data_IF_344820643750
#
_entry.id   IF_344820643750
#
_cell.length_a   1.000
_cell.length_b   1.000
_cell.length_c   1.000
_cell.angle_alpha   90.00
_cell.angle_beta   90.00
_cell.angle_gamma   90.00
#
_symmetry.space_group_name_H-M   'P 1'
#
loop_
_entity.id
_entity.type
_entity.pdbx_description
1 polymer ?
#
# COMPACT_ATOMS: atom_id res chain seq x y z
N UNK A 1 -14.84 22.20 -17.04
CA UNK A 1 -13.98 21.09 -16.15
C UNK A 1 -13.20 21.63 -14.52
N UNK A 2 -12.89 20.77 -13.34
CA UNK A 2 -12.63 21.38 -12.85
C UNK A 2 -11.20 21.52 -13.00
N UNK A 3 -10.53 22.91 -11.86
CA UNK A 3 -9.22 22.90 -11.78
C UNK A 3 -8.74 22.34 -10.66
N UNK A 4 -7.47 21.03 -11.27
CA UNK A 4 -7.17 19.92 -9.71
C UNK A 4 -6.09 21.05 -9.19
N UNK A 5 -5.18 21.91 -9.64
CA UNK A 5 -4.28 22.64 -8.85
C UNK A 5 -5.10 23.44 -7.95
N UNK A 6 -6.28 24.21 -8.24
CA UNK A 6 -6.69 25.28 -7.62
C UNK A 6 -7.58 23.93 -6.19
N UNK A 7 -8.34 23.02 -6.62
CA UNK A 7 -8.79 22.50 -5.94
C UNK A 7 -8.14 21.11 -5.87
N UNK A 8 -7.21 20.39 -5.12
CA UNK A 8 -6.80 19.33 -5.35
C UNK A 8 -7.46 18.29 -5.11
N UNK A 9 -7.55 17.21 -5.58
CA UNK A 9 -8.05 15.67 -4.74
C UNK A 9 -7.15 15.23 -3.61
N UNK A 10 -7.40 15.17 -2.19
CA UNK A 10 -6.44 14.34 -1.59
C UNK A 10 -7.34 13.10 -0.66
N UNK A 11 -6.65 12.12 -1.02
CA UNK A 11 -7.02 10.92 -0.25
C UNK A 11 -6.32 10.56 0.70
N UNK A 12 -6.46 10.21 1.56
CA UNK A 12 -6.30 9.67 3.13
C UNK A 12 -5.23 8.39 2.78
N UNK A 13 -4.27 8.10 2.40
CA UNK A 13 -3.45 7.05 2.38
C UNK A 13 -3.84 6.28 4.13
N UNK A 14 -4.35 4.63 3.73
CA UNK A 14 -4.20 3.79 4.77
C UNK A 14 -3.33 2.76 4.41
N UNK A 15 -2.59 2.40 2.86
CA UNK A 15 -2.53 0.61 3.01
C UNK A 15 -1.53 0.28 3.91
N UNK A 16 -1.01 1.50 5.42
CA UNK A 16 0.32 0.63 5.90
C UNK A 16 -0.63 0.27 7.01
N UNK A 17 -1.92 0.31 7.31
CA UNK A 17 -2.87 0.08 8.21
C UNK A 17 -2.64 -1.92 8.24
N UNK A 18 -2.49 -2.00 6.96
CA UNK A 18 -2.55 -3.66 6.76
C UNK A 18 -2.22 -4.01 6.73
N UNK A 19 -0.35 -3.90 6.88
CA UNK A 19 0.78 -4.86 7.01
C UNK A 19 0.87 -4.49 8.56
N UNK A 20 0.12 -3.37 9.12
CA UNK A 20 0.27 -3.91 10.62
C UNK A 20 -0.45 -4.48 11.17
N UNK A 21 -1.84 -4.55 10.73
CA UNK A 21 -2.77 -5.44 11.37
C UNK A 21 -2.73 -6.77 10.68
N UNK A 22 -1.54 -7.12 9.86
CA UNK A 22 -1.37 -8.24 9.36
C UNK A 22 0.20 -8.60 10.51
N UNK A 23 0.84 -7.79 10.61
CA UNK A 23 2.13 -8.33 11.66
C UNK A 23 1.84 -8.65 13.27
N UNK A 24 0.89 -7.62 13.61
CA UNK A 24 1.38 -7.31 15.38
C UNK A 24 0.63 -9.01 16.16
N UNK A 25 -0.26 -9.21 15.44
CA UNK A 25 -0.38 -10.53 15.94
C UNK A 25 0.84 -11.73 15.66
N UNK A 26 1.44 -12.18 14.62
CA UNK A 26 2.27 -12.35 14.38
C UNK A 26 3.52 -11.99 15.79
N UNK A 27 3.75 -10.88 15.61
CA UNK A 27 4.62 -10.53 16.37
C UNK A 27 4.31 -10.70 18.02
N UNK A 28 2.84 -10.71 18.40
CA UNK A 28 2.88 -11.55 19.75
C UNK A 28 2.81 -13.02 19.82
N UNK A 29 2.42 -13.70 18.49
CA UNK A 29 3.10 -15.29 18.74
C UNK A 29 5.05 -15.56 18.74
N UNK A 30 5.30 -14.69 17.93
CA UNK A 30 6.61 -15.14 17.67
C UNK A 30 7.30 -14.61 19.38
N UNK A 31 7.02 -13.73 20.01
CA UNK A 31 7.70 -13.41 21.22
C UNK A 31 6.84 -14.46 22.23
N UNK A 32 5.49 -14.83 22.27
CA UNK A 32 5.27 -15.95 22.96
C UNK A 32 6.23 -16.95 23.12
N UNK A 33 6.24 -17.67 22.05
CA UNK A 33 7.22 -18.79 21.12
C UNK A 33 8.54 -18.70 21.87
N UNK A 34 9.04 -17.47 21.62
CA UNK A 34 10.40 -17.11 21.95
C UNK A 34 10.61 -17.51 23.80
N UNK A 35 9.75 -17.09 24.60
CA UNK A 35 9.82 -16.97 25.94
C UNK A 35 9.72 -18.58 26.66
N UNK A 36 8.41 -19.36 25.61
CA UNK A 36 8.70 -20.95 25.82
C UNK A 36 9.56 -21.73 25.32
N UNK A 37 10.76 -21.25 24.33
CA UNK A 37 11.42 -22.34 24.12
C UNK A 37 12.83 -21.87 23.62
N UNK A 38 12.66 -21.06 24.55
CA UNK A 38 14.46 -20.07 24.91
C UNK A 38 15.16 -19.65 23.75
N UNK A 39 14.54 -19.70 22.62
CA UNK A 39 15.13 -19.14 21.57
C UNK A 39 14.84 -17.45 21.58
N UNK A 40 15.01 -16.84 22.77
CA UNK A 40 14.68 -15.45 22.60
C UNK A 40 15.41 -14.50 21.97
N UNK A 41 16.66 -14.40 21.63
CA UNK A 41 17.99 -13.59 20.95
C UNK A 41 17.11 -13.55 19.51
N UNK A 42 17.36 -14.76 18.47
CA UNK A 42 16.82 -14.85 17.50
C UNK A 42 15.45 -14.39 17.33
N UNK A 43 14.52 -14.69 18.36
CA UNK A 43 13.27 -14.24 17.85
C UNK A 43 12.70 -12.67 18.08
N UNK A 44 13.90 -11.90 19.36
CA UNK A 44 13.94 -10.29 18.88
C UNK A 44 14.41 -9.67 18.08
N UNK A 45 15.66 -10.80 17.34
CA UNK A 45 15.72 -9.37 15.98
C UNK A 45 14.68 -9.86 15.06
N UNK A 46 13.97 -10.93 15.10
CA UNK A 46 12.87 -11.16 14.11
C UNK A 46 12.06 -10.55 14.12
N UNK A 47 11.57 -9.95 15.22
CA UNK A 47 9.83 -9.39 15.82
C UNK A 47 10.89 -7.49 15.32
N UNK A 48 11.95 -7.02 15.64
CA UNK A 48 12.94 -5.88 15.88
C UNK A 48 12.53 -5.79 14.03
N UNK A 49 13.16 -6.30 13.19
CA UNK A 49 12.70 -6.69 11.86
C UNK A 49 11.60 -5.90 11.43
N UNK A 50 10.61 -7.04 11.74
CA UNK A 50 9.36 -6.85 11.29
C UNK A 50 8.35 -5.67 11.98
N UNK A 51 8.77 -5.00 13.26
CA UNK A 51 8.50 -3.64 13.76
C UNK A 51 9.05 -2.75 12.34
N UNK A 52 10.06 -2.26 12.22
CA UNK A 52 10.70 -1.39 11.49
C UNK A 52 10.42 -1.62 9.98
N UNK A 53 9.89 -2.32 9.36
CA UNK A 53 9.47 -2.49 8.25
C UNK A 53 8.00 -2.52 7.86
N UNK A 54 7.26 -3.04 8.81
CA UNK A 54 5.91 -3.35 9.32
C UNK A 54 5.13 -2.84 9.93
N UNK A 55 5.27 -2.46 11.05
CA UNK A 55 4.55 -1.96 11.84
C UNK A 55 4.92 -0.35 12.02
N UNK A 56 6.02 -0.02 11.88
CA UNK A 56 6.48 1.28 12.18
C UNK A 56 5.78 2.18 10.86
N UNK A 57 5.77 1.70 9.79
CA UNK A 57 5.04 2.87 8.98
C UNK A 57 3.55 3.12 9.51
N UNK A 58 2.60 2.27 9.79
CA UNK A 58 1.84 2.66 10.65
C UNK A 58 1.63 3.38 11.61
N UNK A 59 2.21 3.25 12.58
CA UNK A 59 3.01 3.47 14.02
C UNK A 59 2.84 4.89 13.90
N UNK A 60 4.10 5.38 13.61
CA UNK A 60 4.51 6.84 13.53
C UNK A 60 3.65 7.57 12.08
N UNK A 61 3.61 7.54 10.95
CA UNK A 61 2.77 7.85 10.02
C UNK A 61 1.42 7.18 9.47
N UNK A 62 0.74 6.67 9.97
CA UNK A 62 -0.30 6.18 9.74
C UNK A 62 -1.71 6.84 9.34
N UNK A 63 -1.22 8.27 10.24
CA UNK A 63 -3.14 9.09 9.91
C UNK A 63 -2.33 10.49 9.47
N UNK A 64 -0.83 10.44 8.98
CA UNK A 64 0.02 11.74 8.52
C UNK A 64 0.19 11.34 6.88
N UNK A 65 -0.36 10.50 6.49
CA UNK A 65 -0.08 9.85 4.64
C UNK A 65 -1.56 10.69 3.96
N UNK A 66 -0.93 10.98 2.30
CA UNK A 66 -1.92 11.08 1.59
C UNK A 66 -1.75 11.23 0.49
N UNK A 67 -2.29 10.72 -0.19
CA UNK A 67 -1.87 10.97 -2.11
C UNK A 67 -2.95 12.02 -2.52
N UNK A 68 -2.20 13.22 -3.08
CA UNK A 68 -2.74 14.34 -3.59
C UNK A 68 -2.53 14.21 -5.27
N UNK A 69 -3.79 14.64 -6.29
CA UNK A 69 -4.37 14.57 -7.48
C UNK A 69 -4.15 15.80 -7.98
N UNK A 70 -3.25 16.59 -8.18
CA UNK A 70 -3.24 17.81 -9.25
C UNK A 70 -3.63 17.35 -10.83
N UNK A 71 -3.44 18.51 -11.44
CA UNK A 71 -3.39 18.31 -13.10
C UNK A 71 -2.03 17.84 -13.77
N UNK A 72 -1.12 17.88 -12.76
CA UNK A 72 0.38 17.61 -13.57
C UNK A 72 0.73 16.31 -13.06
N UNK A 73 0.81 16.30 -11.75
CA UNK A 73 0.94 15.40 -10.78
C UNK A 73 0.10 14.88 -9.94
N UNK A 74 0.33 13.15 -9.64
CA UNK A 74 -0.32 12.85 -8.06
C UNK A 74 0.93 12.26 -7.21
N UNK A 75 0.97 12.83 -6.15
CA UNK A 75 2.23 13.31 -4.92
C UNK A 75 1.25 12.56 -3.94
N UNK A 76 2.74 11.59 -3.24
CA UNK A 76 2.66 10.90 -2.35
C UNK A 76 3.16 11.92 -0.95
N UNK A 77 2.34 11.96 -0.28
CA UNK A 77 2.77 12.86 0.81
C UNK A 77 2.93 12.21 2.39
N UNK A 78 3.64 12.27 2.99
CA UNK A 78 3.69 11.86 4.45
C UNK A 78 4.63 13.34 5.31
N UNK A 79 3.67 13.37 6.60
CA UNK A 79 3.92 14.67 7.09
C UNK A 79 3.88 15.63 6.28
N UNK A 80 3.07 16.06 5.82
CA UNK A 80 3.39 17.17 4.58
C UNK A 80 4.15 16.93 3.89
N UNK A 81 5.58 16.36 3.78
CA UNK A 81 6.94 16.05 3.10
C UNK A 81 6.15 15.32 2.01
N UNK A 82 7.01 16.04 0.66
CA UNK A 82 6.80 15.18 -0.70
C UNK A 82 7.59 13.85 -0.38
N UNK A 83 7.41 12.48 -0.50
CA UNK A 83 7.95 11.43 -0.99
C UNK A 83 8.11 10.73 -1.58
N UNK A 84 7.17 10.85 -2.78
CA UNK A 84 6.89 9.97 -4.17
C UNK A 84 5.78 11.27 -5.25
N UNK A 85 6.45 10.93 -6.23
CA UNK A 85 5.53 11.84 -7.12
C UNK A 85 5.30 11.22 -8.75
N UNK A 86 4.69 10.82 -9.38
CA UNK A 86 4.28 10.67 -10.71
C UNK A 86 3.80 11.90 -11.61
N UNK A 87 5.02 12.00 -12.81
CA UNK A 87 4.48 13.56 -13.65
C UNK A 87 3.44 12.50 -14.96
N UNK A 88 2.43 13.34 -14.29
CA UNK A 88 1.22 12.65 -15.71
C UNK A 88 1.66 13.13 -16.86
N UNK A 89 2.58 13.71 -17.21
CA UNK A 89 3.19 14.67 -18.60
C UNK A 89 3.75 13.16 -19.05
N UNK A 90 4.27 12.40 -18.35
CA UNK A 90 5.31 11.25 -19.14
C UNK A 90 4.19 10.46 -19.09
N UNK A 91 4.73 8.90 -19.52
CA UNK A 91 4.37 7.78 -19.72
C UNK A 91 4.17 7.47 -18.44
N UNK A 92 3.06 7.22 -17.94
CA UNK A 92 2.99 5.89 -17.01
C UNK A 92 2.28 5.02 -16.78
N UNK A 93 1.50 3.79 -16.36
CA UNK A 93 1.04 2.56 -15.99
C UNK A 93 0.25 2.48 -15.14
N UNK A 94 -1.22 2.31 -15.56
CA UNK A 94 -2.04 2.32 -14.34
C UNK A 94 -2.75 0.81 -14.42
N UNK A 95 -3.31 0.32 -13.09
CA UNK A 95 -3.87 -1.07 -13.24
C UNK A 95 -4.90 -1.02 -11.76
N UNK A 96 -5.96 -1.77 -11.42
CA UNK A 96 -6.61 -2.12 -10.33
C UNK A 96 -5.60 -3.54 -9.73
N UNK A 97 -5.78 -3.33 -8.40
CA UNK A 97 -5.08 -3.97 -7.25
C UNK A 97 -6.09 -4.35 -6.11
N UNK A 98 -5.56 -5.55 -5.34
CA UNK A 98 -6.02 -5.73 -4.23
C UNK A 98 -5.10 -5.32 -3.35
N UNK A 99 -3.91 -5.24 -3.94
CA UNK A 99 -2.48 -5.12 -2.98
C UNK A 99 -2.30 -3.39 -2.12
N UNK A 100 -1.87 -3.57 -1.22
CA UNK A 100 -1.76 -2.52 -0.59
C UNK A 100 -0.31 -2.12 -0.39
N UNK A 101 -0.05 -2.25 -1.83
CA UNK A 101 1.63 -1.75 -2.21
C UNK A 101 2.09 -0.65 -1.67
N UNK A 102 2.95 -0.48 -1.54
CA UNK A 102 3.71 0.38 -0.85
C UNK A 102 4.93 1.27 -2.12
N UNK A 103 4.99 2.61 -1.56
CA UNK A 103 5.62 3.95 -3.10
C UNK A 103 6.82 3.91 -3.32
N UNK A 104 8.04 2.79 -2.76
CA UNK A 104 9.00 2.89 -3.25
C UNK A 104 9.74 1.76 -3.14
N UNK A 105 9.80 1.18 -4.37
CA UNK A 105 9.87 -0.25 -5.44
C UNK A 105 11.81 -0.09 -5.20
N UNK A 106 11.97 -1.43 -4.25
CA UNK A 106 13.23 -1.84 -4.30
C UNK A 106 13.21 -3.22 -5.32
N UNK A 107 13.62 -3.45 -6.09
CA UNK A 107 13.62 -4.69 -6.99
C UNK A 107 15.11 -5.64 -6.12
N UNK A 108 14.70 -6.80 -5.53
CA UNK A 108 15.46 -7.43 -4.98
C UNK A 108 16.43 -8.13 -6.28
N UNK A 109 17.73 -7.92 -5.88
CA UNK A 109 18.71 -8.34 -7.53
C UNK A 109 19.73 -9.88 -6.37
N UNK A 110 19.27 -10.82 -7.44
CA UNK A 110 20.26 -12.13 -7.00
C UNK A 110 19.92 -13.04 -5.54
N UNK A 111 20.48 -13.77 -4.80
CA UNK A 111 19.81 -14.83 -4.15
C UNK A 111 18.65 -14.45 -3.65
N UNK A 112 18.13 -13.05 -3.46
CA UNK A 112 16.72 -13.21 -2.42
C UNK A 112 16.01 -12.96 -3.52
N UNK A 113 16.23 -12.47 -4.51
CA UNK A 113 14.65 -12.52 -5.22
C UNK A 113 14.40 -14.16 -5.57
N UNK A 114 15.77 -14.87 -6.06
CA UNK A 114 15.69 -16.52 -6.48
C UNK A 114 14.79 -17.29 -4.82
N UNK A 115 14.92 -17.04 -3.57
CA UNK A 115 14.76 -17.17 -2.27
C UNK A 115 12.89 -16.76 -2.59
N UNK A 116 12.92 -15.65 -2.65
CA UNK A 116 11.84 -14.96 -2.40
C UNK A 116 10.70 -15.81 -3.54
N UNK A 117 10.86 -16.07 -4.88
CA UNK A 117 10.44 -16.38 -5.66
C UNK A 117 9.85 -18.10 -5.46
N UNK A 118 10.31 -19.03 -4.46
CA UNK A 118 10.48 -19.98 -4.15
C UNK A 118 9.60 -20.26 -2.58
N UNK A 119 9.56 -19.33 -2.02
CA UNK A 119 8.86 -19.00 -0.90
C UNK A 119 7.44 -18.44 -0.93
N UNK A 120 6.74 -17.69 -2.18
CA UNK A 120 5.82 -16.61 -2.34
C UNK A 120 5.10 -17.44 -2.76
N UNK A 121 4.46 -18.97 -3.00
CA UNK A 121 3.49 -19.57 -3.65
C UNK A 121 3.27 -19.96 -2.61
N UNK A 122 3.62 -20.61 -1.22
CA UNK A 122 3.74 -21.44 -0.18
C UNK A 122 2.82 -20.14 0.66
N UNK A 123 3.60 -18.76 0.95
CA UNK A 123 3.30 -17.82 1.92
C UNK A 123 2.13 -17.22 1.00
N UNK A 124 1.68 -17.18 -0.20
CA UNK A 124 0.61 -16.26 -0.92
C UNK A 124 -0.94 -17.03 -0.81
N UNK A 125 -0.71 -18.86 -0.66
CA UNK A 125 -2.16 -18.90 -0.79
C UNK A 125 -3.05 -18.92 0.89
N UNK A 126 -2.23 -18.86 2.25
CA UNK A 126 -2.00 -18.42 3.36
C UNK A 126 -2.71 -17.18 3.67
N UNK A 127 -1.36 -16.24 3.19
CA UNK A 127 -1.67 -14.84 3.18
C UNK A 127 -2.83 -13.99 2.62
N UNK A 128 -2.73 -14.73 1.59
CA UNK A 128 -3.59 -13.53 0.56
C UNK A 128 -5.27 -13.94 1.15
N UNK A 129 -5.58 -14.36 1.86
CA UNK A 129 -7.14 -15.37 2.26
C UNK A 129 -7.23 -14.53 3.52
N UNK A 130 -6.35 -14.49 4.55
CA UNK A 130 -6.23 -13.69 6.00
C UNK A 130 -5.79 -12.27 5.38
N UNK A 131 -5.21 -11.56 4.43
CA UNK A 131 -5.45 -10.07 3.83
C UNK A 131 -6.41 -9.53 3.36
N UNK A 132 -7.22 -10.45 3.03
CA UNK A 132 -9.00 -10.29 2.14
C UNK A 132 -9.41 -9.94 3.59
N UNK A 133 -9.20 -10.54 4.27
CA UNK A 133 -9.85 -10.71 5.55
C UNK A 133 -10.06 -9.74 6.52
N UNK A 134 -8.36 -9.47 6.70
CA UNK A 134 -8.03 -8.19 7.37
C UNK A 134 -8.81 -6.58 6.35
N UNK A 135 -8.84 -6.74 5.37
CA UNK A 135 -8.95 -5.61 4.38
C UNK A 135 -10.58 -5.67 4.68
N UNK A 136 -11.66 -7.24 4.89
CA UNK A 136 -12.45 -6.78 4.65
C UNK A 136 -13.14 -6.34 5.99
N UNK A 137 -11.95 -6.19 6.89
CA UNK A 137 -12.84 -5.92 8.67
C UNK A 137 -12.33 -4.56 8.83
N UNK A 138 -11.28 -4.33 7.95
CA UNK A 138 -10.91 -2.46 8.34
C UNK A 138 -12.26 -1.74 6.97
N UNK A 139 -12.48 -2.07 6.08
CA UNK A 139 -14.06 -1.41 5.54
C UNK A 139 -15.39 -2.06 6.46
N UNK A 140 -15.38 -3.25 7.04
CA UNK A 140 -16.42 -3.11 8.30
C UNK A 140 -16.47 -1.81 9.21
N UNK A 141 -14.96 -1.64 10.05
CA UNK A 141 -15.07 -0.89 10.96
C UNK A 141 -15.15 0.29 10.34
N UNK A 142 -14.45 0.55 9.10
CA UNK A 142 -14.21 2.12 8.81
C UNK A 142 -15.34 2.61 8.36
N UNK A 143 -15.96 2.28 7.31
CA UNK A 143 -17.53 2.28 6.26
C UNK A 143 -18.43 1.92 7.15
N UNK A 144 -18.65 1.46 8.23
CA UNK A 144 -20.00 0.69 8.71
C UNK A 144 -20.21 -0.31 8.12
N UNK A 145 -19.57 -0.85 7.08
CA UNK A 145 -19.98 -1.83 6.21
C UNK A 145 -20.77 -1.52 4.96
N UNK A 146 -20.46 -0.05 4.55
CA UNK A 146 -21.52 0.70 3.55
C UNK A 146 -20.63 0.69 1.97
N UNK A 147 -19.38 0.07 2.00
CA UNK A 147 -18.03 0.12 0.92
C UNK A 147 -17.37 -1.11 0.91
N UNK A 148 -16.81 -2.11 0.66
CA UNK A 148 -15.68 -2.70 0.31
C UNK A 148 -15.87 -3.53 -1.31
N UNK A 149 -14.70 -3.18 -1.86
CA UNK A 149 -14.39 -3.95 -3.51
C UNK A 149 -12.75 -4.39 -3.11
N UNK A 150 -13.30 -5.53 -3.39
CA UNK A 150 -11.72 -6.13 -2.90
C UNK A 150 -10.34 -5.89 -3.82
N UNK A 151 -10.90 -4.61 -5.35
CA UNK A 151 -10.09 -4.70 -6.06
C UNK A 151 -10.36 -3.06 -6.50
N UNK A 152 -10.28 -2.59 -4.55
CA UNK A 152 -10.51 -0.99 -4.75
C UNK A 152 -9.40 -0.06 -4.89
N UNK A 153 -7.95 -0.57 -5.10
CA UNK A 153 -6.95 0.30 -4.80
C UNK A 153 -6.47 0.77 -6.28
N UNK A 154 -6.09 1.75 -6.62
CA UNK A 154 -5.25 1.79 -7.93
C UNK A 154 -4.24 1.88 -8.28
N UNK A 155 -3.25 1.17 -9.15
CA UNK A 155 -1.79 1.30 -8.52
C UNK A 155 -1.31 1.75 -9.62
N UNK A 156 -0.51 2.72 -9.90
CA UNK A 156 0.51 3.72 -11.22
C UNK A 156 1.76 3.64 -10.68
N UNK A 157 2.51 2.66 -12.02
CA UNK A 157 4.17 3.26 -12.13
C UNK A 157 4.49 3.85 -13.07
N UNK A 158 5.64 4.30 -12.96
CA UNK A 158 6.49 5.26 -13.31
C UNK A 158 7.92 5.00 -13.50
N UNK A 159 8.68 4.54 -14.19
CA UNK A 159 10.30 3.85 -14.28
C UNK A 159 9.91 3.25 -12.72
N UNK A 160 10.58 3.52 -11.51
CA UNK A 160 10.69 2.72 -10.95
C UNK A 160 9.62 3.27 -9.67
N UNK A 161 8.97 4.24 -9.42
CA UNK A 161 8.01 5.06 -8.61
C UNK A 161 6.80 4.43 -8.73
N UNK A 162 5.71 3.71 -7.82
CA UNK A 162 5.02 3.93 -7.57
C UNK A 162 3.96 4.00 -6.78
N UNK A 163 2.64 4.64 -7.32
CA UNK A 163 1.65 4.95 -6.31
C UNK A 163 0.63 4.05 -5.98
N UNK A 164 -0.20 3.66 -4.87
CA UNK A 164 -1.16 3.44 -4.42
C UNK A 164 -2.37 4.16 -4.06
N UNK A 165 -3.21 3.96 -4.57
CA UNK A 165 -4.74 4.84 -4.12
C UNK A 165 -5.91 4.13 -4.10
N UNK A 166 -5.62 4.02 -2.37
CA UNK A 166 -7.23 3.35 -2.02
C UNK A 166 -8.03 3.93 -1.47
N UNK A 167 -8.99 3.87 -1.87
CA UNK A 167 -10.85 4.66 -1.74
C UNK A 167 -11.24 3.95 -0.65
N UNK A 168 -11.61 4.93 0.47
CA UNK A 168 -12.19 4.46 1.80
C UNK A 168 -13.30 4.98 2.06
N UNK A 169 -14.51 4.90 0.62
CA UNK A 169 -15.69 5.66 0.88
C UNK A 169 -15.78 5.49 -0.80
N UNK A 170 -17.13 5.56 -1.17
CA UNK A 170 -17.86 5.22 -2.80
C UNK A 170 -17.47 6.47 -3.19
N UNK A 171 -17.69 7.90 -2.12
CA UNK A 171 -17.19 9.38 -2.81
C UNK A 171 -16.15 9.31 -3.28
N UNK A 172 -14.81 8.44 -2.06
CA UNK A 172 -13.26 8.81 -2.70
C UNK A 172 -13.56 8.29 -4.10
N UNK A 173 -14.03 7.04 -3.96
CA UNK A 173 -13.67 5.86 -5.61
C UNK A 173 -14.43 6.63 -6.63
N UNK A 174 -15.99 7.86 -6.30
CA UNK A 174 -16.10 8.45 -7.43
C UNK A 174 -15.10 9.80 -7.94
N UNK A 175 -14.84 10.08 -6.61
CA UNK A 175 -13.54 11.36 -7.11
C UNK A 175 -12.43 11.00 -7.69
N UNK A 176 -11.80 9.75 -7.87
CA UNK A 176 -10.41 9.13 -8.08
C UNK A 176 -11.08 8.71 -9.53
N UNK A 177 -12.46 8.53 -9.83
CA UNK A 177 -13.00 7.59 -11.16
C UNK A 177 -13.02 8.84 -12.16
N UNK A 178 -13.79 10.02 -11.60
CA UNK A 178 -14.02 11.55 -12.07
C UNK A 178 -12.63 12.01 -12.66
N UNK A 179 -11.92 11.82 -11.38
CA UNK A 179 -10.56 12.07 -12.40
C UNK A 179 -9.75 11.79 -13.72
N UNK A 180 -9.35 10.53 -13.41
CA UNK A 180 -8.68 9.78 -14.35
C UNK A 180 -9.67 9.48 -15.71
N UNK A 181 -11.02 9.74 -15.97
CA UNK A 181 -11.98 10.02 -16.93
C UNK A 181 -11.96 11.33 -17.60
N UNK A 182 -12.09 12.46 -16.50
CA UNK A 182 -11.43 13.85 -17.08
C UNK A 182 -10.56 13.83 -18.15
N UNK A 183 -9.24 13.57 -17.31
CA UNK A 183 -8.25 13.92 -17.00
C UNK A 183 -7.34 12.80 -18.55
N UNK A 184 -8.09 11.49 -18.49
CA UNK A 184 -6.96 10.69 -19.57
C UNK A 184 -8.35 9.93 -20.30
N UNK A 185 -9.54 10.07 -19.94
CA UNK A 185 -10.30 9.55 -21.03
C UNK A 185 -10.47 7.71 -20.11
N UNK A 186 -9.79 7.22 -19.20
CA UNK A 186 -9.38 5.93 -18.19
C UNK A 186 -10.55 5.98 -17.49
N UNK A 187 -11.38 4.54 -17.64
CA UNK A 187 -12.38 4.07 -16.32
C UNK A 187 -11.72 3.54 -15.69
N UNK A 188 -11.38 3.68 -14.50
CA UNK A 188 -10.70 3.08 -13.54
C UNK A 188 -11.73 1.62 -13.09
N UNK A 189 -12.32 1.64 -13.21
CA UNK A 189 -13.05 -0.22 -13.01
C UNK A 189 -12.82 -1.02 -13.99
N UNK A 190 -13.16 -0.45 -15.17
CA UNK A 190 -12.21 -1.58 -16.13
C UNK A 190 -10.80 -1.60 -16.66
N UNK A 191 -10.29 -1.37 -15.83
CA UNK A 191 -8.60 -1.32 -15.74
C UNK A 191 -8.20 -2.60 -16.01
N UNK A 192 -7.31 -2.82 -16.28
CA UNK A 192 -6.74 -4.27 -16.37
C UNK A 192 -5.98 -5.07 -14.43
N UNK A 193 -5.97 -6.10 -14.21
CA UNK A 193 -5.80 -6.39 -13.00
C UNK A 193 -4.63 -6.91 -13.06
N UNK A 194 -3.41 -5.86 -11.78
CA UNK A 194 -2.15 -5.91 -11.73
C UNK A 194 -2.00 -7.44 -10.89
N UNK A 195 -1.28 -8.43 -12.05
CA UNK A 195 -1.55 -9.81 -11.18
C UNK A 195 0.16 -9.92 -10.07
N UNK A 196 0.82 -9.43 -10.15
CA UNK A 196 2.14 -9.61 -9.74
C UNK A 196 2.16 -9.02 -7.91
N UNK A 197 2.49 -10.04 -7.45
CA UNK A 197 2.43 -9.35 -5.88
C UNK A 197 4.30 -9.80 -5.19
N UNK A 198 3.92 -8.98 -4.27
CA UNK A 198 4.89 -9.24 -2.58
C UNK A 198 6.04 -7.65 -3.35
N UNK A 199 6.07 -7.18 -4.28
CA UNK A 199 7.04 -5.85 -4.57
C UNK A 199 7.62 -5.03 -3.18
N UNK A 200 8.18 -4.67 -3.09
CA UNK A 200 9.41 -4.56 -1.68
C UNK A 200 8.64 -3.88 -0.36
N UNK A 201 9.79 -3.71 0.89
CA UNK A 201 8.98 -2.91 1.48
C UNK A 201 9.10 -1.26 1.90
N UNK A 202 8.42 -0.50 2.34
CA UNK A 202 8.73 0.57 1.82
C UNK A 202 10.12 1.27 2.84
N UNK A 203 10.90 1.95 2.26
CA UNK A 203 12.40 2.60 2.72
C UNK A 203 11.95 3.84 2.38
N UNK A 204 11.30 4.94 3.01
CA UNK A 204 11.11 6.86 3.29
C UNK A 204 13.04 6.99 3.90
N UNK A 205 13.71 7.39 3.48
CA UNK A 205 14.53 8.37 3.49
C UNK A 205 13.85 9.50 3.97
N UNK A 206 13.94 9.69 5.36
CA UNK A 206 13.31 11.15 5.59
C UNK A 206 14.48 11.65 6.11
N UNK A 207 15.48 12.73 5.48
CA UNK A 207 16.32 13.53 5.43
C UNK A 207 17.59 12.65 5.25
N UNK A 208 18.84 13.67 4.84
CA UNK A 208 20.36 13.15 4.93
C UNK A 208 20.21 13.49 6.62
#
# INVERSE_FOLDING_TARGET
MRDYNKRPIVIKDYNSIFMFLLHIPLVAILLAFGIFKGATFLICLMVSHIFFIYIRPYLFYGHKRSVKLTNDKIEFLQDGHLIESINLREKFEIYKTYDDYYHKSQKYKGVQEKLRKWLLPIALISVLQIFKFVKWLFYLVKTKGSYYKSYDAVIIFQEDKVLNILATSRFERALIKKYFLDKFKIDIDELEFYKELGHNYESIKIGE
#
